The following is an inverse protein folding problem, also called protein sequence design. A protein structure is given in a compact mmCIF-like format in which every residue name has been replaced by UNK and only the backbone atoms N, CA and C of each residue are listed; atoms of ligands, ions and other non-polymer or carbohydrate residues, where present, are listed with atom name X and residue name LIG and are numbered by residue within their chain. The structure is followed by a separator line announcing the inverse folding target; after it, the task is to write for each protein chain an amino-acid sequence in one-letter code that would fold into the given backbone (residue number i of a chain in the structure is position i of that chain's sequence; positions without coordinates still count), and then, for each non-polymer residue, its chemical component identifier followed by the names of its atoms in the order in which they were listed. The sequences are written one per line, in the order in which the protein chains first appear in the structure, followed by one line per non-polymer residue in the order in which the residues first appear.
data_IF_923335702834
#
_entry.id   IF_923335702834
#
_cell.length_a   1.000
_cell.length_b   1.000
_cell.length_c   1.000
_cell.angle_alpha   90.00
_cell.angle_beta   90.00
_cell.angle_gamma   90.00
#
_symmetry.space_group_name_H-M   'P 1'
#
loop_
_entity.id
_entity.type
_entity.pdbx_description
1 polymer ?
#
# COMPACT_ATOMS: atom_id res chain seq x y z
N UNK A 1 13.25 35.07 -43.09
CA UNK A 1 14.04 34.54 -42.37
C UNK A 1 14.95 35.05 -40.99
N UNK A 2 15.13 34.13 -40.12
CA UNK A 2 15.21 34.97 -38.54
C UNK A 2 14.00 34.50 -37.90
N UNK A 3 14.33 34.13 -36.44
CA UNK A 3 13.66 33.89 -35.32
C UNK A 3 12.42 32.33 -35.68
N UNK A 4 13.37 31.59 -35.88
CA UNK A 4 12.99 29.86 -35.31
C UNK A 4 13.82 29.68 -34.32
N UNK A 5 14.90 29.90 -34.18
CA UNK A 5 16.47 29.65 -33.56
C UNK A 5 16.28 29.76 -32.03
N UNK A 6 16.03 30.58 -31.30
CA UNK A 6 16.05 31.33 -30.09
C UNK A 6 15.25 30.37 -29.15
N UNK A 7 14.13 29.46 -29.41
CA UNK A 7 13.29 29.04 -28.47
C UNK A 7 14.00 27.72 -28.15
N UNK A 8 15.19 26.95 -29.27
CA UNK A 8 14.80 25.46 -28.87
C UNK A 8 16.41 25.17 -27.60
N UNK A 9 17.27 26.34 -27.60
CA UNK A 9 17.78 26.84 -26.14
C UNK A 9 17.76 27.00 -25.02
N UNK A 10 16.54 27.01 -24.85
CA UNK A 10 16.18 27.32 -22.51
C UNK A 10 15.27 25.79 -22.69
N UNK A 11 14.81 24.86 -23.13
CA UNK A 11 14.17 23.84 -22.95
C UNK A 11 15.44 22.40 -22.88
N UNK A 12 17.05 22.59 -22.45
CA UNK A 12 17.39 21.59 -22.28
C UNK A 12 16.79 21.90 -20.61
N UNK A 13 16.70 20.08 -20.65
CA UNK A 13 16.12 19.74 -19.41
C UNK A 13 16.83 20.47 -18.35
N UNK A 14 16.23 21.25 -17.56
CA UNK A 14 17.17 21.13 -15.97
C UNK A 14 17.17 19.61 -15.37
N UNK A 15 17.99 18.94 -15.93
CA UNK A 15 18.66 17.12 -15.48
C UNK A 15 18.44 18.20 -13.64
N UNK A 16 17.62 17.75 -12.97
CA UNK A 16 17.55 17.99 -11.14
C UNK A 16 19.10 17.12 -10.62
N UNK A 17 20.14 18.02 -10.50
CA UNK A 17 21.31 16.98 -10.21
C UNK A 17 21.06 16.17 -9.41
N UNK A 18 21.59 14.50 -9.20
CA UNK A 18 21.29 13.88 -8.81
C UNK A 18 20.73 14.06 -7.27
N UNK A 19 20.13 13.92 -7.19
CA UNK A 19 19.40 13.85 -5.18
C UNK A 19 20.00 12.92 -4.60
N UNK A 20 21.18 13.62 -4.17
CA UNK A 20 21.49 12.50 -3.00
C UNK A 20 21.10 11.53 -2.02
N UNK A 21 21.19 10.10 -2.49
CA UNK A 21 20.15 9.07 -1.94
C UNK A 21 20.00 9.33 -0.14
N UNK A 22 18.35 9.59 0.75
CA UNK A 22 18.12 9.82 1.62
C UNK A 22 19.19 8.40 2.69
N UNK A 23 20.16 8.86 2.93
CA UNK A 23 20.41 8.47 4.37
C UNK A 23 20.08 8.53 5.82
N UNK A 24 20.05 7.49 6.45
CA UNK A 24 18.97 7.24 7.35
C UNK A 24 20.43 7.67 9.11
N UNK A 25 20.00 8.84 9.42
CA UNK A 25 20.32 9.47 10.62
C UNK A 25 19.99 8.69 11.38
N UNK A 26 20.73 8.74 13.20
CA UNK A 26 20.72 8.05 14.48
C UNK A 26 19.46 8.16 14.70
N UNK A 27 18.74 9.69 14.37
CA UNK A 27 17.22 9.82 14.77
C UNK A 27 16.34 9.28 14.07
N UNK A 28 16.61 9.20 12.47
CA UNK A 28 15.64 8.19 11.37
C UNK A 28 15.68 6.73 11.78
N UNK A 29 17.12 6.14 12.40
CA UNK A 29 17.28 4.64 13.28
C UNK A 29 15.97 4.19 14.43
N UNK A 30 16.53 5.52 15.00
CA UNK A 30 15.27 5.50 16.03
C UNK A 30 13.56 5.73 16.01
N UNK A 31 13.40 6.24 14.59
CA UNK A 31 12.26 6.15 14.99
C UNK A 31 11.65 5.00 14.31
N UNK A 32 12.19 4.16 13.59
CA UNK A 32 12.12 3.26 12.64
C UNK A 32 11.56 1.70 13.66
N UNK A 33 12.38 2.13 15.04
CA UNK A 33 12.15 1.09 16.12
C UNK A 33 10.88 1.76 17.16
N UNK A 34 10.52 3.26 17.21
CA UNK A 34 9.46 3.63 18.04
C UNK A 34 8.40 3.86 17.22
N UNK A 35 7.37 2.99 17.24
CA UNK A 35 5.89 2.96 16.74
C UNK A 35 5.37 4.43 16.03
N UNK A 36 5.29 5.75 17.36
CA UNK A 36 4.97 6.59 16.66
C UNK A 36 6.37 7.61 15.50
N UNK A 37 7.02 6.65 15.02
CA UNK A 37 7.96 8.14 14.03
C UNK A 37 8.29 7.55 12.61
N UNK A 38 7.23 5.88 12.63
CA UNK A 38 7.37 6.31 11.50
C UNK A 38 6.51 7.21 9.94
N UNK A 39 5.54 7.82 10.76
CA UNK A 39 5.24 9.13 9.89
C UNK A 39 6.51 10.38 9.82
N UNK A 40 7.19 10.32 10.85
CA UNK A 40 8.29 11.02 10.75
C UNK A 40 9.35 11.30 9.99
N UNK A 41 9.75 9.48 9.91
CA UNK A 41 10.19 9.12 8.44
C UNK A 41 9.57 9.42 6.96
N UNK A 42 8.49 9.16 6.70
CA UNK A 42 7.79 9.17 5.29
C UNK A 42 7.38 11.01 5.40
N UNK A 43 7.53 11.50 6.18
CA UNK A 43 7.40 13.26 5.53
C UNK A 43 8.71 13.83 5.48
N UNK A 44 9.69 13.16 6.37
CA UNK A 44 11.18 13.78 6.34
C UNK A 44 11.85 13.04 5.41
N UNK A 45 11.45 11.70 4.93
CA UNK A 45 12.11 11.59 3.31
C UNK A 45 11.33 12.00 2.30
N UNK A 46 10.38 12.33 2.33
CA UNK A 46 9.48 13.09 1.48
C UNK A 46 9.90 14.67 1.36
N UNK A 47 10.35 15.46 2.02
CA UNK A 47 10.87 16.69 2.46
C UNK A 47 12.35 16.75 1.92
N UNK A 48 13.10 15.68 1.90
CA UNK A 48 14.17 15.40 0.94
C UNK A 48 14.16 15.95 -0.39
N UNK A 49 13.63 14.91 -0.97
CA UNK A 49 13.56 14.79 -2.66
C UNK A 49 12.28 15.63 -3.47
N UNK A 50 11.42 16.24 -2.40
CA UNK A 50 10.00 17.50 -2.77
C UNK A 50 10.66 18.34 -2.14
N UNK A 51 10.60 19.69 -2.38
CA UNK A 51 9.94 21.49 -1.96
C UNK A 51 8.46 21.42 -1.57
N UNK A 52 8.52 21.19 -0.13
CA UNK A 52 7.02 21.12 0.75
C UNK A 52 6.69 22.13 1.62
N UNK A 53 6.59 23.35 1.03
CA UNK A 53 6.35 24.51 2.08
C UNK A 53 5.62 24.64 3.26
N UNK A 54 4.25 23.55 2.83
CA UNK A 54 3.39 23.62 3.75
C UNK A 54 3.87 22.10 4.95
N UNK A 55 5.07 21.48 4.86
CA UNK A 55 5.10 20.66 4.95
C UNK A 55 5.81 20.27 6.60
N UNK A 56 6.31 19.61 7.30
CA UNK A 56 6.65 19.79 8.81
C UNK A 56 7.66 20.10 9.61
N UNK A 57 7.74 21.28 10.82
CA UNK A 57 8.86 21.60 10.89
C UNK A 57 9.78 20.39 11.86
N UNK A 58 10.69 20.41 11.94
CA UNK A 58 11.98 20.11 12.81
C UNK A 58 11.43 19.70 14.41
N UNK A 59 10.56 20.96 14.80
CA UNK A 59 10.58 21.41 16.30
C UNK A 59 9.39 20.24 16.11
N UNK A 60 8.31 20.37 15.00
CA UNK A 60 6.67 19.99 15.14
C UNK A 60 7.46 18.05 15.32
N UNK A 61 8.32 18.00 14.27
CA UNK A 61 8.30 16.20 14.92
C UNK A 61 8.75 15.57 16.04
N UNK A 62 9.22 16.73 16.86
CA UNK A 62 9.42 16.58 18.32
C UNK A 62 8.45 16.13 19.22
N UNK A 63 7.30 17.04 18.46
CA UNK A 63 5.97 16.74 19.44
C UNK A 63 5.40 15.33 18.88
N UNK A 64 5.48 15.18 17.73
CA UNK A 64 5.15 13.11 17.27
C UNK A 64 5.38 12.02 18.84
N UNK A 65 6.36 12.69 19.35
CA UNK A 65 7.21 11.37 20.05
C UNK A 65 6.97 11.66 21.36
N UNK A 66 5.68 12.58 21.94
CA UNK A 66 5.27 12.49 23.22
C UNK A 66 3.91 12.31 23.21
N UNK A 67 3.30 12.06 23.91
CA UNK A 67 1.33 11.74 24.18
C UNK A 67 1.14 12.91 24.32
N UNK A 68 0.22 12.74 22.92
CA UNK A 68 -0.90 14.36 22.61
C UNK A 68 -0.14 15.30 21.91
N UNK A 69 1.40 15.21 21.54
CA UNK A 69 1.92 16.31 21.00
C UNK A 69 1.43 16.17 19.87
N UNK A 70 1.15 15.45 19.30
CA UNK A 70 0.75 15.39 17.91
C UNK A 70 -0.36 16.43 17.86
N UNK A 71 -1.34 16.41 18.38
CA UNK A 71 -2.56 17.39 18.24
C UNK A 71 -1.98 18.77 18.34
N UNK A 72 -0.77 19.17 19.02
CA UNK A 72 -0.23 20.64 19.01
C UNK A 72 0.38 20.84 17.84
N UNK A 73 1.57 19.62 17.50
CA UNK A 73 1.83 19.61 16.01
C UNK A 73 1.10 20.10 15.05
N UNK A 74 0.34 19.31 15.01
CA UNK A 74 -1.29 19.92 13.88
C UNK A 74 -1.90 21.27 14.62
N UNK A 75 -1.79 21.72 15.62
CA UNK A 75 -2.46 23.04 16.04
C UNK A 75 -1.35 23.80 15.50
N UNK A 76 0.06 24.08 15.67
CA UNK A 76 1.21 24.66 15.45
C UNK A 76 1.00 24.78 13.86
N UNK A 77 0.71 23.87 12.86
CA UNK A 77 1.00 23.34 11.83
C UNK A 77 -0.13 24.46 11.19
N UNK A 78 -1.36 24.41 11.94
CA UNK A 78 -2.61 24.55 11.25
C UNK A 78 -2.75 26.35 11.15
N UNK A 79 -1.91 26.71 12.17
CA UNK A 79 -1.76 27.98 12.46
C UNK A 79 -0.96 28.84 11.56
N UNK A 80 0.17 27.94 11.28
CA UNK A 80 1.39 28.34 11.11
C UNK A 80 0.65 28.74 9.73
N UNK A 81 0.34 27.85 8.96
CA UNK A 81 -0.38 27.88 7.47
C UNK A 81 -1.43 28.74 7.21
N UNK A 82 -2.21 29.64 8.16
CA UNK A 82 -3.41 30.72 8.12
C UNK A 82 -4.43 29.70 8.39
N UNK A 83 -4.68 28.65 9.14
CA UNK A 83 -6.20 28.17 9.51
C UNK A 83 -6.54 27.66 8.61
N UNK A 84 -5.73 27.21 7.19
CA UNK A 84 -5.90 26.28 6.18
C UNK A 84 -5.70 25.20 6.58
N UNK A 85 -6.09 24.09 5.17
CA UNK A 85 -5.31 22.77 5.49
C UNK A 85 -4.29 22.89 4.69
N UNK A 86 -3.63 21.83 4.51
CA UNK A 86 -2.51 21.90 3.78
C UNK A 86 -2.41 21.94 2.11
N UNK A 87 -1.49 22.79 0.91
CA UNK A 87 -1.83 22.37 0.17
C UNK A 87 -1.93 21.34 -0.49
N UNK A 88 -2.52 20.37 -1.59
CA UNK A 88 -1.76 19.13 -1.66
C UNK A 88 -1.53 19.76 -3.62
N UNK A 89 -0.23 19.75 -3.33
CA UNK A 89 0.58 20.18 -4.74
C UNK A 89 0.15 18.71 -5.65
N UNK A 90 -0.30 18.86 -7.13
CA UNK A 90 -0.70 17.75 -7.88
C UNK A 90 0.27 16.98 -8.12
N UNK A 91 1.29 15.42 -7.76
CA UNK A 91 2.09 14.72 -7.88
C UNK A 91 1.31 13.70 -8.81
N UNK A 92 1.97 13.71 -10.15
CA UNK A 92 1.77 12.05 -10.61
C UNK A 92 2.59 11.25 -10.41
N UNK A 93 2.44 10.05 -10.64
CA UNK A 93 3.38 9.01 -10.25
C UNK A 93 4.65 9.39 -11.00
N UNK A 94 5.44 9.17 -9.60
CA UNK A 94 7.30 9.17 -9.63
C UNK A 94 7.82 7.81 -9.58
N UNK A 95 8.59 7.33 -10.40
CA UNK A 95 9.02 5.62 -10.99
C UNK A 95 10.68 5.92 -9.60
N UNK A 96 10.67 7.26 -10.02
CA UNK A 96 12.21 7.62 -8.87
C UNK A 96 11.76 7.34 -8.03
N UNK A 97 11.11 8.54 -6.82
CA UNK A 97 10.65 8.96 -5.78
C UNK A 97 10.21 7.08 -5.47
N UNK A 98 9.21 6.47 -5.79
CA UNK A 98 8.73 5.48 -5.41
C UNK A 98 9.67 4.40 -5.57
N UNK A 99 10.59 4.25 -5.96
CA UNK A 99 11.91 3.24 -5.88
C UNK A 99 12.53 3.68 -4.82
N UNK A 100 12.96 5.32 -4.71
CA UNK A 100 14.14 5.95 -3.61
C UNK A 100 13.67 5.44 -2.24
N UNK A 101 11.85 5.40 -2.35
CA UNK A 101 10.82 5.35 -1.04
C UNK A 101 11.13 3.50 -0.76
N UNK A 102 10.74 3.02 -1.94
CA UNK A 102 10.96 1.41 -1.50
C UNK A 102 12.10 1.40 -1.10
N UNK A 103 13.16 1.56 -1.64
CA UNK A 103 14.60 1.21 -1.06
C UNK A 103 15.38 1.80 0.66
N UNK A 104 15.44 2.78 0.47
CA UNK A 104 15.45 3.59 1.70
C UNK A 104 14.46 3.27 2.83
N UNK A 105 13.65 3.44 2.96
CA UNK A 105 12.37 3.43 3.85
C UNK A 105 11.33 2.10 3.97
N UNK A 106 10.89 1.64 2.90
CA UNK A 106 9.95 0.43 2.87
C UNK A 106 11.13 -1.20 3.04
N UNK A 107 12.37 -0.39 2.24
CA UNK A 107 13.44 -1.91 2.38
C UNK A 107 14.09 -2.64 3.96
N UNK A 108 14.03 -1.35 4.82
CA UNK A 108 14.47 -1.23 6.39
C UNK A 108 13.04 -1.71 6.75
N UNK A 109 12.43 -1.16 6.54
CA UNK A 109 11.11 -2.08 7.81
C UNK A 109 11.22 -3.24 6.93
N UNK A 110 10.99 -3.76 5.91
CA UNK A 110 10.36 -4.85 5.47
C UNK A 110 11.69 -5.90 5.95
N UNK A 111 12.87 -5.77 5.87
CA UNK A 111 13.57 -6.38 6.33
C UNK A 111 13.98 -6.75 7.87
N UNK A 112 13.92 -5.45 8.08
CA UNK A 112 14.22 -5.87 9.91
C UNK A 112 13.19 -5.83 10.91
N UNK A 113 11.64 -5.16 10.13
CA UNK A 113 10.73 -4.94 11.06
C UNK A 113 9.63 -6.36 10.65
N UNK A 114 9.27 -6.38 9.39
CA UNK A 114 8.48 -7.61 8.87
C UNK A 114 9.06 -8.38 8.82
N UNK A 115 10.10 -8.95 8.17
CA UNK A 115 11.30 -10.17 8.21
C UNK A 115 10.36 -10.89 7.47
N UNK A 116 10.12 -9.96 5.54
CA UNK A 116 9.47 -10.39 4.68
C UNK A 116 9.97 -11.13 3.82
N UNK A 117 9.38 -12.14 3.49
CA UNK A 117 9.75 -13.68 3.30
C UNK A 117 9.21 -13.81 1.75
N UNK A 118 9.85 -13.86 0.59
CA UNK A 118 9.01 -14.63 -0.46
C UNK A 118 9.25 -16.20 -0.81
N UNK A 119 8.50 -16.90 -0.96
CA UNK A 119 8.41 -18.32 -1.51
C UNK A 119 7.59 -18.96 -2.45
N UNK A 120 8.20 -19.65 -3.17
CA UNK A 120 7.65 -20.34 -4.23
C UNK A 120 8.42 -19.37 -5.66
N UNK A 121 9.51 -18.57 -5.73
CA UNK A 121 9.83 -17.43 -6.72
C UNK A 121 9.62 -17.82 -7.53
N UNK A 122 10.13 -19.36 -8.32
CA UNK A 122 9.89 -20.30 -9.08
C UNK A 122 8.55 -19.91 -10.46
N UNK A 123 7.55 -19.71 -9.40
CA UNK A 123 6.17 -19.39 -10.07
C UNK A 123 5.71 -17.92 -10.63
N UNK A 124 6.65 -17.29 -9.94
CA UNK A 124 6.32 -15.84 -11.16
C UNK A 124 6.95 -15.39 -12.19
N UNK A 125 6.24 -15.20 -13.23
CA UNK A 125 6.44 -15.36 -14.41
C UNK A 125 7.92 -13.84 -14.85
N UNK A 126 8.48 -14.48 -15.78
CA UNK A 126 9.84 -13.15 -16.47
C UNK A 126 9.27 -12.18 -17.09
N UNK A 127 7.68 -11.49 -17.12
CA UNK A 127 7.29 -10.27 -17.41
C UNK A 127 5.62 -10.30 -17.71
N UNK A 128 5.36 -9.00 -17.02
CA UNK A 128 3.93 -8.72 -17.29
C UNK A 128 3.35 -7.95 -18.45
N UNK A 129 2.41 -8.10 -19.00
CA UNK A 129 1.21 -7.87 -17.73
C UNK A 129 0.87 -8.72 -16.87
N UNK A 130 0.36 -8.46 -15.54
CA UNK A 130 0.21 -9.47 -14.38
C UNK A 130 -0.96 -8.87 -13.52
N UNK A 131 -1.81 -9.34 -12.93
CA UNK A 131 -3.01 -9.37 -11.92
C UNK A 131 -2.17 -10.45 -10.60
N UNK A 132 -1.98 -9.58 -9.52
CA UNK A 132 -1.64 -10.35 -8.61
C UNK A 132 -1.98 -10.31 -7.48
N UNK A 133 -3.19 -11.50 -7.43
CA UNK A 133 -4.24 -11.28 -6.14
C UNK A 133 -4.12 -11.94 -4.81
N UNK A 134 -3.25 -11.32 -3.88
CA UNK A 134 -3.28 -11.59 -2.55
C UNK A 134 -4.61 -11.66 -1.53
N UNK A 135 -4.59 -12.18 -1.01
CA UNK A 135 -5.41 -12.26 0.37
C UNK A 135 -5.12 -10.85 1.32
N UNK A 136 -5.57 -10.29 1.56
CA UNK A 136 -5.37 -8.99 2.76
C UNK A 136 -6.47 -8.82 4.06
N UNK A 137 -5.53 -8.38 4.80
CA UNK A 137 -5.74 -8.37 5.89
C UNK A 137 -5.42 -7.24 7.37
N UNK A 138 -5.51 -7.66 8.15
CA UNK A 138 -5.20 -6.75 10.03
C UNK A 138 -5.42 -5.27 9.49
N UNK A 139 -6.61 -4.94 9.39
CA UNK A 139 -7.66 -3.70 9.74
C UNK A 139 -6.57 -2.17 9.51
N UNK A 140 -5.53 -1.97 8.87
CA UNK A 140 -4.10 -1.33 9.11
C UNK A 140 -3.87 -0.76 8.21
N UNK A 141 -3.11 0.09 7.88
CA UNK A 141 -2.37 0.53 6.77
C UNK A 141 -2.02 -0.61 6.23
N UNK A 142 -2.13 -0.71 4.93
CA UNK A 142 -1.37 -1.78 3.59
C UNK A 142 -0.53 -2.07 3.77
N UNK A 143 0.50 -2.64 4.90
CA UNK A 143 1.60 -3.08 5.28
C UNK A 143 1.95 -4.61 4.34
N UNK A 144 1.04 -5.23 4.08
CA UNK A 144 1.06 -6.66 3.38
C UNK A 144 1.80 -6.41 2.00
N UNK A 145 0.48 -5.16 1.70
CA UNK A 145 0.36 -5.11 0.21
C UNK A 145 1.98 -4.28 -0.51
N UNK A 146 2.84 -3.51 0.60
CA UNK A 146 3.72 -2.67 0.50
C UNK A 146 4.78 -3.58 0.46
N UNK A 147 5.09 -4.31 1.63
CA UNK A 147 5.75 -5.31 1.79
C UNK A 147 6.03 -6.08 0.36
N UNK A 148 4.99 -6.83 -0.05
CA UNK A 148 5.16 -7.75 -1.20
C UNK A 148 5.59 -6.91 -2.43
N UNK A 149 5.02 -5.84 -2.70
CA UNK A 149 5.82 -4.96 -3.66
C UNK A 149 7.10 -4.78 -3.52
N UNK A 150 7.52 -4.17 -2.41
CA UNK A 150 9.10 -4.49 -2.35
C UNK A 150 9.99 -5.73 -2.57
N UNK A 151 9.55 -6.91 -2.47
CA UNK A 151 10.03 -8.11 -2.44
C UNK A 151 9.99 -8.64 -3.68
N UNK A 152 9.00 -8.09 -4.48
CA UNK A 152 8.45 -8.53 -6.30
C UNK A 152 9.48 -7.47 -7.05
N UNK A 153 9.45 -6.07 -6.55
CA UNK A 153 10.24 -5.50 -6.43
C UNK A 153 12.24 -6.05 -6.72
N UNK A 154 12.25 -6.22 -5.90
CA UNK A 154 13.83 -6.68 -5.40
C UNK A 154 13.94 -8.22 -5.88
N UNK A 155 12.98 -9.29 -6.25
CA UNK A 155 13.29 -10.25 -6.89
C UNK A 155 13.26 -10.07 -8.73
N UNK A 156 12.62 -9.43 -9.10
CA UNK A 156 12.03 -9.34 -10.71
C UNK A 156 12.58 -7.75 -11.37
N UNK A 157 12.86 -6.93 -10.30
CA UNK A 157 13.03 -5.60 -11.00
C UNK A 157 11.45 -5.14 -11.42
N UNK A 158 10.23 -5.35 -10.68
CA UNK A 158 9.26 -5.15 -11.38
C UNK A 158 8.86 -3.87 -10.45
N UNK A 159 7.80 -2.77 -11.24
CA UNK A 159 7.39 -2.00 -10.73
C UNK A 159 5.84 -2.23 -10.43
N UNK A 160 5.50 -2.47 -9.06
CA UNK A 160 4.71 -2.61 -9.15
C UNK A 160 3.43 -1.74 -8.70
N UNK A 161 2.04 -2.03 -8.52
CA UNK A 161 1.70 -0.82 -8.50
C UNK A 161 0.65 -1.28 -7.66
N UNK A 162 0.02 -1.10 -6.57
CA UNK A 162 -1.01 -1.55 -5.81
C UNK A 162 -2.48 -0.70 -6.00
N UNK A 163 -3.23 -1.44 -6.27
CA UNK A 163 -5.10 -0.77 -5.76
C UNK A 163 -5.42 -0.49 -4.31
N UNK A 164 -5.73 0.31 -4.25
CA UNK A 164 -6.05 1.29 -3.21
C UNK A 164 -7.76 2.05 -3.40
N UNK A 165 -8.53 2.14 -2.30
CA UNK A 165 -9.45 2.55 -1.49
C UNK A 165 -9.10 4.06 -1.77
N UNK A 166 -9.92 4.67 -2.53
CA UNK A 166 -9.96 5.85 -2.70
C UNK A 166 -9.97 6.73 -1.41
N UNK A 167 -9.69 6.47 -0.37
CA UNK A 167 -10.03 6.95 0.87
C UNK A 167 -8.13 6.93 1.54
N UNK A 168 -7.52 6.17 0.60
CA UNK A 168 -6.08 6.28 0.76
C UNK A 168 -5.74 7.77 -0.06
N UNK A 169 -6.46 8.14 -0.87
CA UNK A 169 -6.27 9.23 -1.95
C UNK A 169 -6.41 10.69 -1.12
N UNK A 170 -7.73 10.29 -0.95
CA UNK A 170 -8.24 11.70 -0.22
C UNK A 170 -9.06 11.71 0.74
N UNK A 171 -8.73 10.44 1.93
CA UNK A 171 -9.84 10.93 3.25
C UNK A 171 -9.07 12.01 3.74
N UNK A 172 -9.13 13.26 4.74
CA UNK A 172 -9.15 14.41 5.20
C UNK A 172 -7.76 14.00 6.20
N UNK A 173 -7.69 12.60 7.02
CA UNK A 173 -6.86 12.20 7.92
C UNK A 173 -5.94 11.43 7.11
N UNK A 174 -5.56 11.19 6.00
CA UNK A 174 -4.55 10.38 5.09
C UNK A 174 -3.97 12.08 4.59
N UNK A 175 -4.84 12.88 4.64
CA UNK A 175 -4.18 14.67 3.59
C UNK A 175 -3.47 15.11 4.67
N UNK A 176 -3.70 14.91 6.02
CA UNK A 176 -2.82 15.49 7.16
C UNK A 176 -1.96 14.95 7.55
N UNK A 177 -1.69 13.94 7.13
CA UNK A 177 -0.74 12.78 7.93
C UNK A 177 0.57 11.91 7.13
N UNK A 178 0.18 11.91 5.81
CA UNK A 178 1.22 11.82 4.96
C UNK A 178 1.58 12.66 4.12
N UNK A 179 2.07 12.35 3.01
CA UNK A 179 2.80 13.72 1.96
C UNK A 179 1.54 13.97 1.17
N UNK A 180 1.86 15.26 0.11
CA UNK A 180 0.76 15.59 -0.22
C UNK A 180 1.07 14.40 -1.71
N UNK A 181 -0.63 14.17 -1.93
CA UNK A 181 -0.63 12.76 -3.02
C UNK A 181 -0.03 11.91 -2.85
N UNK A 182 0.63 11.58 -1.47
CA UNK A 182 1.61 10.33 -2.06
C UNK A 182 1.47 8.71 -2.23
N UNK A 183 -0.34 8.40 -2.00
CA UNK A 183 -0.80 7.17 -2.45
C UNK A 183 -0.57 7.20 -4.28
N UNK A 184 -1.00 8.17 -4.89
CA UNK A 184 -0.70 8.70 -6.51
C UNK A 184 0.93 8.86 -7.01
N UNK A 185 1.89 9.46 -6.15
CA UNK A 185 3.19 9.49 -6.35
C UNK A 185 3.75 8.05 -6.36
N UNK A 186 3.06 7.33 -5.57
CA UNK A 186 3.87 6.10 -5.43
C UNK A 186 3.47 5.00 -5.95
N UNK A 187 2.73 5.50 -6.65
CA UNK A 187 2.13 4.95 -8.02
C UNK A 187 0.41 3.80 -7.43
N UNK A 188 0.38 3.97 -6.57
CA UNK A 188 -0.92 3.56 -5.82
C UNK A 188 -2.00 4.07 -7.35
N UNK A 189 -2.99 3.09 -7.75
CA UNK A 189 -4.08 2.92 -8.64
C UNK A 189 -5.65 3.02 -7.60
N UNK A 190 -5.81 3.69 -7.62
CA UNK A 190 -7.77 3.92 -7.51
C UNK A 190 -8.16 2.51 -7.78
N UNK A 191 -8.97 2.32 -6.68
CA UNK A 191 -9.73 0.67 -7.24
C UNK A 191 -10.98 1.11 -7.57
N UNK A 192 -10.91 1.70 -8.72
CA UNK A 192 -12.23 2.19 -9.63
C UNK A 192 -11.80 1.00 -11.08
N UNK A 193 -12.75 1.34 -11.83
CA UNK A 193 -13.05 0.62 -13.04
C UNK A 193 -12.08 1.06 -14.13
N UNK A 194 -12.45 2.88 -14.06
CA UNK A 194 -11.71 3.25 -15.17
C UNK A 194 -9.90 3.09 -14.76
N UNK A 195 -9.27 3.42 -13.94
CA UNK A 195 -8.04 3.98 -13.52
C UNK A 195 -7.66 2.33 -13.45
N UNK A 196 -7.88 1.39 -13.30
CA UNK A 196 -7.59 -0.36 -13.19
C UNK A 196 -7.46 -0.61 -14.51
N UNK A 197 -8.97 -0.11 -15.25
CA UNK A 197 -8.44 -0.44 -17.24
C UNK A 197 -7.12 -0.10 -17.61
N UNK A 198 -7.27 1.28 -17.36
CA UNK A 198 -5.78 2.59 -17.71
C UNK A 198 -4.51 1.71 -17.32
N UNK A 199 -4.68 1.07 -16.10
CA UNK A 199 -3.39 0.69 -15.65
C UNK A 199 -2.72 -0.45 -16.26
N UNK A 200 -3.89 -1.32 -16.45
CA UNK A 200 -4.05 -2.90 -17.10
C UNK A 200 -3.11 -2.17 -18.61
N UNK A 201 -4.06 -1.17 -19.40
CA UNK A 201 -3.84 -1.25 -20.97
C UNK A 201 -2.37 -0.69 -21.03
N UNK A 202 -1.53 -0.05 -19.80
CA UNK A 202 -0.25 0.48 -19.83
C UNK A 202 0.52 -0.76 -19.33
N UNK A 203 0.20 -2.73 -19.53
CA UNK A 203 1.07 -3.27 -19.12
C UNK A 203 1.35 -3.44 -18.02
N UNK A 204 1.00 -2.23 -16.31
CA UNK A 204 1.70 -2.54 -15.36
C UNK A 204 1.23 -3.88 -14.91
N UNK A 205 1.81 -4.07 -13.62
CA UNK A 205 1.88 -5.25 -12.68
C UNK A 205 1.04 -4.78 -11.77
N UNK A 206 -0.27 -5.02 -11.40
CA UNK A 206 -1.19 -4.67 -10.63
C UNK A 206 -1.50 -5.52 -9.37
N UNK A 207 -1.24 -4.78 -7.70
CA UNK A 207 -1.48 -5.70 -6.84
C UNK A 207 -2.96 -5.45 -6.66
N UNK A 208 -3.47 -6.69 -6.05
CA UNK A 208 -5.04 -6.86 -5.95
C UNK A 208 -5.60 -7.49 -4.58
N UNK A 209 -6.65 -7.11 -4.22
CA UNK A 209 -6.89 -7.64 -2.74
C UNK A 209 -8.09 -8.44 -3.21
N UNK A 210 -8.66 -9.90 -3.63
CA UNK A 210 -9.49 -10.25 -4.30
C UNK A 210 -10.75 -9.98 -3.39
N UNK A 211 -10.75 -9.64 -1.81
CA UNK A 211 -11.53 -9.46 -0.86
C UNK A 211 -11.94 -8.72 -0.77
N UNK A 212 -11.80 -7.41 -0.87
CA UNK A 212 -11.44 -5.84 -1.42
C UNK A 212 -11.64 -5.92 0.18
N UNK A 213 -12.97 -4.52 0.57
CA UNK A 213 -12.55 -3.73 1.90
C UNK A 213 -12.68 -5.34 2.90
N UNK A 214 -13.34 -6.16 2.43
CA UNK A 214 -13.82 -7.24 3.54
C UNK A 214 -12.80 -7.83 4.18
N UNK A 215 -12.11 -8.23 3.42
CA UNK A 215 -11.00 -8.93 3.98
C UNK A 215 -10.13 -8.10 5.16
N UNK A 216 -9.73 -6.86 4.64
CA UNK A 216 -8.87 -6.42 6.01
C UNK A 216 -10.53 -5.55 7.25
N UNK A 217 -11.67 -5.75 6.90
CA UNK A 217 -12.70 -5.53 7.45
C UNK A 217 -13.39 -6.61 8.71
N UNK A 218 -12.65 -7.50 8.42
CA UNK A 218 -13.27 -9.08 9.27
C UNK A 218 -12.88 -9.46 10.71
N UNK A 219 -11.91 -7.95 10.84
CA UNK A 219 -11.06 -8.52 12.11
C UNK A 219 -10.70 -9.54 12.69
N UNK A 220 -10.17 -9.57 13.76
CA UNK A 220 -9.07 -10.49 14.39
C UNK A 220 -9.70 -11.99 14.62
N UNK A 221 -11.31 -12.12 14.81
CA UNK A 221 -11.84 -13.05 15.19
C UNK A 221 -12.36 -14.43 13.95
N UNK A 222 -11.82 -13.62 12.95
CA UNK A 222 -12.23 -14.14 11.85
C UNK A 222 -10.70 -14.07 10.66
N UNK A 223 -9.72 -14.00 11.54
CA UNK A 223 -7.85 -14.37 11.19
C UNK A 223 -8.08 -15.67 10.20
N UNK A 224 -7.26 -15.62 8.95
CA UNK A 224 -6.80 -17.00 8.66
C UNK A 224 -8.14 -17.45 7.20
N UNK A 225 -9.35 -16.56 7.50
CA UNK A 225 -11.03 -16.81 6.91
C UNK A 225 -10.88 -15.73 5.46
N UNK A 226 -10.82 -16.26 4.34
CA UNK A 226 -11.02 -15.85 3.63
C UNK A 226 -12.45 -15.15 3.20
N UNK A 227 -12.35 -13.89 2.98
CA UNK A 227 -14.07 -13.05 2.56
C UNK A 227 -14.09 -13.70 1.01
N UNK A 228 -15.57 -13.56 0.95
CA UNK A 228 -15.84 -13.82 -0.20
C UNK A 228 -15.09 -12.48 -1.42
N UNK A 229 -14.76 -13.20 -2.50
CA UNK A 229 -14.08 -12.72 -3.48
C UNK A 229 -14.71 -11.49 -4.25
N UNK A 230 -14.31 -10.81 -4.82
CA UNK A 230 -15.32 -9.62 -5.80
C UNK A 230 -14.49 -10.34 -7.28
N UNK A 231 -15.91 -10.24 -8.52
CA UNK A 231 -15.79 -10.68 -9.68
C UNK A 231 -14.73 -10.40 -10.38
N UNK A 232 -14.69 -8.66 -10.10
CA UNK A 232 -14.10 -7.78 -11.08
C UNK A 232 -12.57 -8.32 -11.40
N UNK A 233 -11.64 -8.90 -10.60
CA UNK A 233 -10.58 -9.14 -11.29
C UNK A 233 -10.24 -10.17 -12.11
N UNK A 234 -11.32 -11.34 -11.99
CA UNK A 234 -11.46 -12.86 -12.75
C UNK A 234 -12.13 -11.61 -14.39
N UNK A 235 -12.75 -10.68 -14.50
CA UNK A 235 -13.78 -10.71 -15.33
C UNK A 235 -12.68 -9.22 -16.42
N UNK A 236 -11.38 -8.62 -15.79
CA UNK A 236 -10.59 -7.89 -16.14
C UNK A 236 -9.31 -8.92 -17.00
N UNK A 237 -8.92 -9.90 -16.08
CA UNK A 237 -8.06 -11.23 -16.78
C UNK A 237 -8.72 -11.72 -17.85
N UNK A 238 -10.01 -12.08 -18.02
CA UNK A 238 -10.51 -12.40 -19.31
C UNK A 238 -10.79 -11.48 -20.08
N UNK A 239 -11.19 -10.32 -19.91
CA UNK A 239 -11.45 -9.52 -21.07
C UNK A 239 -10.37 -9.23 -21.61
N UNK A 240 -8.90 -8.41 -20.74
CA UNK A 240 -7.48 -8.51 -20.84
C UNK A 240 -6.56 -9.68 -21.77
N UNK A 241 -6.88 -10.57 -21.21
CA UNK A 241 -6.07 -11.90 -21.47
C UNK A 241 -4.68 -11.27 -20.36
N UNK A 242 -5.10 -11.12 -19.54
CA UNK A 242 -4.15 -10.88 -18.55
C UNK A 242 -4.07 -12.44 -17.14
N UNK A 243 -2.90 -12.95 -17.26
CA UNK A 243 -2.85 -13.95 -16.26
C UNK A 243 -3.18 -13.95 -14.73
N UNK A 244 -3.26 -14.12 -14.01
CA UNK A 244 -3.94 -13.70 -12.37
C UNK A 244 -2.80 -14.77 -11.70
N UNK A 245 -1.48 -14.01 -10.76
CA UNK A 245 -0.72 -14.62 -10.00
C UNK A 245 -1.49 -15.20 -8.15
N UNK A 246 -1.78 -15.84 -8.35
CA UNK A 246 -2.24 -16.06 -6.74
C UNK A 246 -1.49 -16.16 -5.69
N UNK A 247 -1.42 -15.34 -4.59
CA UNK A 247 0.02 -15.17 -3.51
C UNK A 247 -1.29 -15.29 -1.88
N UNK A 248 -0.31 -16.42 -1.61
CA UNK A 248 -1.11 -16.22 -0.01
C UNK A 248 0.02 -15.47 0.62
N UNK A 249 -0.85 -14.60 1.45
CA UNK A 249 -0.32 -13.77 2.52
C UNK A 249 -0.16 -14.35 3.99
N UNK A 250 0.50 -15.06 4.71
CA UNK A 250 0.43 -15.78 6.09
C UNK A 250 1.46 -14.33 7.24
N UNK A 251 0.69 -14.12 8.37
CA UNK A 251 1.14 -13.03 9.21
C UNK A 251 0.50 -11.94 8.98
N UNK A 252 -0.38 -11.46 7.54
CA UNK A 252 -0.96 -10.09 7.63
C UNK A 252 -1.70 -10.04 8.54
N UNK A 253 -2.62 -11.15 9.06
CA UNK A 253 -4.04 -11.11 10.25
C UNK A 253 -3.37 -10.18 11.50
N UNK A 254 -1.82 -10.97 11.69
CA UNK A 254 -1.18 -10.37 13.05
C UNK A 254 -0.74 -8.88 13.16
N UNK A 255 -0.69 -7.94 11.76
CA UNK A 255 -0.41 -6.38 11.75
C UNK A 255 -1.09 -6.17 12.78
N UNK A 256 -2.56 -5.78 13.31
CA UNK A 256 -3.32 -5.60 13.99
C UNK A 256 -4.13 -6.57 15.03
N UNK A 257 -3.44 -7.04 15.90
CA UNK A 257 -3.84 -8.06 16.68
C UNK A 257 -5.02 -7.79 17.86
N UNK A 258 -6.30 -8.71 17.91
CA UNK A 258 -7.34 -8.40 18.85
C UNK A 258 -8.57 -7.43 17.74
N UNK A 259 -7.99 -7.03 17.02
CA UNK A 259 -9.39 -5.60 16.47
C UNK A 259 -10.09 -5.99 15.74
N UNK A 260 -11.15 -5.51 16.60
CA UNK A 260 -12.58 -5.76 15.75
C UNK A 260 -13.18 -4.29 14.83
N UNK A 261 -14.16 -4.18 13.88
CA UNK A 261 -14.71 -3.17 13.56
C UNK A 261 -15.74 -2.53 13.98
N UNK A 262 -16.05 -1.37 14.62
CA UNK A 262 -16.94 -1.01 14.78
C UNK A 262 -17.81 -0.53 13.35
N UNK A 263 -18.62 -1.09 12.59
CA UNK A 263 -19.73 -0.70 11.77
C UNK A 263 -20.26 -0.03 11.36
N UNK A 264 -21.19 0.92 12.64
CA UNK A 264 -21.76 1.90 12.73
C UNK A 264 -21.03 3.40 13.09
N UNK A 265 -19.89 3.43 13.41
CA UNK A 265 -19.10 4.52 13.51
C UNK A 265 -18.28 4.79 12.33
N UNK A 266 -18.08 3.41 11.48
CA UNK A 266 -16.86 4.08 10.50
C UNK A 266 -17.83 4.91 9.07
N UNK A 267 -19.23 4.27 9.68
CA UNK A 267 -20.17 5.26 8.32
C UNK A 267 -20.26 6.54 8.31
N UNK A 268 -20.40 6.81 9.63
CA UNK A 268 -20.54 8.47 10.21
C UNK A 268 -19.02 9.07 9.47
N UNK A 269 -18.09 8.41 9.98
CA UNK A 269 -17.03 9.09 9.88
C UNK A 269 -15.84 8.77 8.27
N UNK A 270 -16.97 8.30 7.16
CA UNK A 270 -16.83 7.62 6.00
C UNK A 270 -15.17 6.97 5.70
N UNK A 271 -14.69 6.28 6.51
CA UNK A 271 -13.70 5.58 6.75
C UNK A 271 -13.67 3.84 6.25
N UNK A 272 -13.11 3.13 5.42
CA UNK A 272 -13.47 1.78 4.90
C UNK A 272 -13.59 1.37 6.23
N UNK A 273 -12.76 1.26 7.35
CA UNK A 273 -13.31 0.54 8.29
C UNK A 273 -12.59 1.25 9.87
N UNK A 274 -13.65 1.09 11.03
CA UNK A 274 -12.96 1.71 11.91
C UNK A 274 -12.37 0.70 13.50
N UNK A 275 -10.97 0.43 13.24
CA UNK A 275 -10.65 -0.39 14.18
C UNK A 275 -10.93 -0.17 15.94
N UNK A 276 -11.33 -1.33 16.50
CA UNK A 276 -11.42 -1.22 17.60
C UNK A 276 -10.78 -2.00 18.45
N UNK A 277 -9.33 -1.39 19.32
CA UNK A 277 -8.66 -2.58 19.45
C UNK A 277 -7.77 -1.84 21.13
N UNK A 278 -6.74 -2.73 22.20
CA UNK A 278 -6.32 -2.03 22.84
C UNK A 278 -5.38 -0.85 22.25
N UNK A 279 -4.64 -1.43 21.03
CA UNK A 279 -4.10 -0.28 20.72
C UNK A 279 -4.56 1.21 20.18
N UNK A 280 -6.01 1.22 20.06
CA UNK A 280 -6.43 2.32 19.86
C UNK A 280 -6.96 3.32 20.95
N UNK A 281 -6.48 3.18 22.28
CA UNK A 281 -5.94 3.65 23.34
C UNK A 281 -4.34 4.59 23.10
N UNK A 282 -3.49 4.01 22.43
CA UNK A 282 -2.07 4.24 22.07
C UNK A 282 -2.68 5.21 21.16
N UNK A 283 -3.34 4.85 20.27
CA UNK A 283 -3.56 5.86 19.28
C UNK A 283 -3.84 7.16 19.39
N UNK A 284 -5.18 7.45 20.10
CA UNK A 284 -5.38 8.60 20.93
C UNK A 284 -4.66 9.38 21.21
N UNK A 285 -3.47 8.81 22.02
CA UNK A 285 -2.55 9.52 22.65
C UNK A 285 -1.26 9.86 21.59
N UNK A 286 -1.50 8.94 20.42
CA UNK A 286 -0.24 9.22 19.31
C UNK A 286 -0.82 8.99 18.54
N UNK A 287 -1.64 10.18 17.31
CA UNK A 287 -2.53 10.15 15.76
C UNK A 287 -1.50 9.64 14.95
N UNK A 288 -0.28 9.87 15.31
CA UNK A 288 0.90 8.75 14.29
C UNK A 288 0.63 7.76 14.03
N UNK A 289 0.07 6.51 15.27
CA UNK A 289 0.09 5.31 15.10
C UNK A 289 -0.97 4.68 13.77
N UNK A 290 -1.48 6.11 13.53
CA UNK A 290 -2.69 5.06 12.42
C UNK A 290 -1.79 4.82 11.12
N UNK A 291 -0.56 4.77 10.67
CA UNK A 291 0.14 4.07 10.11
C UNK A 291 1.03 2.76 10.87
N UNK A 292 0.83 2.37 12.09
CA UNK A 292 1.60 1.86 12.67
C UNK A 292 1.20 0.49 12.64
N UNK A 293 1.85 -0.37 12.46
CA UNK A 293 1.21 -2.17 12.35
C UNK A 293 2.32 -2.76 13.43
N UNK A 294 2.16 -3.77 14.41
CA UNK A 294 2.64 -4.87 15.36
C UNK A 294 3.77 -5.39 14.09
N UNK A 295 5.03 -5.83 14.88
CA UNK A 295 5.80 -6.68 14.41
C UNK A 295 5.40 -7.59 13.95
N UNK A 296 5.76 -8.48 12.87
CA UNK A 296 4.95 -9.59 12.58
C UNK A 296 5.91 -10.34 11.75
N UNK A 297 5.98 -11.60 11.22
CA UNK A 297 6.76 -11.86 10.29
C UNK A 297 5.79 -11.85 8.50
N UNK A 298 5.61 -11.34 7.72
CA UNK A 298 5.11 -11.56 6.41
C UNK A 298 5.76 -12.52 5.43
N UNK A 299 4.99 -13.42 5.09
CA UNK A 299 5.17 -15.00 4.52
C UNK A 299 4.79 -14.59 3.51
N UNK A 300 5.44 -14.69 2.10
CA UNK A 300 4.25 -15.01 0.75
C UNK A 300 4.98 -16.14 0.09
N UNK A 301 3.08 -16.91 -0.60
CA UNK A 301 3.16 -17.76 -0.69
C UNK A 301 2.85 -18.02 -2.14
N UNK A 302 3.96 -18.09 -3.55
CA UNK A 302 3.36 -17.45 -4.69
C UNK A 302 2.93 -18.96 -5.22
N UNK A 303 1.55 -19.29 -5.73
CA UNK A 303 1.05 -19.95 -6.52
C UNK A 303 1.04 -20.20 -7.56
N UNK A 304 0.52 -21.90 -8.14
CA UNK A 304 0.75 -21.56 -9.98
C UNK A 304 0.04 -20.65 -10.33
N UNK A 305 0.47 -19.84 -11.54
CA UNK A 305 -0.10 -18.68 -12.55
C UNK A 305 -1.46 -19.49 -13.16
N UNK A 306 -2.35 -18.51 -13.17
CA UNK A 306 -3.72 -18.74 -13.43
C UNK A 306 -3.45 -18.38 -15.33
N UNK A 307 -4.07 -18.65 -16.03
CA UNK A 307 -4.03 -18.06 -16.98
C UNK A 307 -4.69 -16.86 -17.52
N UNK A 308 -4.99 -16.23 -18.23
CA UNK A 308 -5.85 -15.22 -18.73
C UNK A 308 -7.29 -15.31 -19.50
N UNK A 309 -6.44 -16.62 -20.02
CA UNK A 309 -7.39 -17.22 -21.33
C UNK A 309 -7.85 -18.32 -20.77
N UNK A 310 -9.03 -18.38 -19.77
CA UNK A 310 -10.10 -19.08 -19.31
C UNK A 310 -10.77 -19.70 -20.24
N UNK A 311 -10.28 -20.42 -21.07
CA UNK A 311 -11.54 -20.93 -22.60
C UNK A 311 -12.26 -20.20 -23.04
N UNK A 312 -12.46 -20.13 -24.42
CA UNK A 312 -12.88 -19.74 -25.77
C UNK A 312 -14.32 -19.47 -25.33
N UNK A 313 -14.99 -19.22 -24.48
CA UNK A 313 -16.35 -18.56 -24.48
C UNK A 313 -16.62 -17.58 -24.42
N UNK A 314 -16.33 -16.24 -25.22
CA UNK A 314 -16.75 -14.42 -24.62
C UNK A 314 -18.08 -14.57 -24.28
N UNK A 315 -18.64 -15.55 -23.92
CA UNK A 315 -20.27 -15.61 -23.37
C UNK A 315 -20.10 -16.02 -22.04
N UNK A 316 -19.09 -16.19 -21.02
CA UNK A 316 -19.73 -16.53 -19.53
C UNK A 316 -20.53 -15.91 -19.11
N UNK A 317 -21.41 -16.30 -18.50
CA UNK A 317 -22.52 -15.66 -17.97
C UNK A 317 -22.29 -15.01 -16.71
N UNK A 318 -22.75 -14.33 -15.62
CA UNK A 318 -22.19 -13.73 -14.69
C UNK A 318 -21.74 -15.11 -13.62
N UNK A 319 -22.63 -15.70 -13.67
CA UNK A 319 -22.56 -17.04 -12.57
C UNK A 319 -21.42 -17.63 -13.24
N UNK A 320 -20.68 -18.12 -14.08
CA UNK A 320 -19.72 -18.69 -14.31
C UNK A 320 -18.66 -17.99 -13.50
N UNK A 321 -18.29 -16.76 -14.16
CA UNK A 321 -17.08 -15.95 -13.48
C UNK A 321 -17.35 -15.73 -11.93
N UNK A 322 -18.45 -15.58 -11.51
CA UNK A 322 -18.82 -15.96 -10.01
C UNK A 322 -17.75 -17.22 -9.42
N UNK A 323 -18.71 -18.14 -9.99
CA UNK A 323 -17.86 -19.67 -9.57
C UNK A 323 -16.53 -19.42 -9.39
N UNK A 324 -15.93 -19.28 -10.67
CA UNK A 324 -13.89 -19.37 -10.92
C UNK A 324 -13.80 -18.13 -9.46
N UNK A 325 -14.21 -17.11 -9.35
CA UNK A 325 -13.75 -16.56 -8.50
C UNK A 325 -13.40 -16.98 -7.05
N UNK A 326 -14.66 -17.80 -6.42
CA UNK A 326 -14.73 -18.42 -5.54
C UNK A 326 -14.27 -19.69 -5.59
N UNK A 327 -13.92 -20.65 -6.59
CA UNK A 327 -13.24 -21.20 -6.51
C UNK A 327 -11.73 -21.30 -6.45
N UNK A 328 -11.39 -20.36 -6.66
CA UNK A 328 -10.05 -19.44 -6.66
C UNK A 328 -10.01 -19.68 -5.07
N UNK A 329 -10.98 -18.49 -4.23
CA UNK A 329 -10.67 -18.25 -3.15
C UNK A 329 -10.87 -19.73 -2.28
N UNK A 330 -11.20 -21.01 -2.71
CA UNK A 330 -11.54 -21.73 -2.13
C UNK A 330 -10.13 -22.69 -1.73
N UNK A 331 -9.84 -22.68 -3.16
CA UNK A 331 -8.34 -23.32 -3.22
C UNK A 331 -7.26 -22.48 -2.45
N UNK A 332 -7.40 -21.22 -2.58
CA UNK A 332 -6.20 -20.58 -1.25
C UNK A 332 -6.39 -20.62 -0.18
N UNK A 333 -8.14 -20.69 0.36
CA UNK A 333 -8.31 -21.18 1.97
C UNK A 333 -7.70 -22.71 1.93
N UNK A 334 -7.87 -23.37 1.29
CA UNK A 334 -7.29 -24.41 1.62
C UNK A 334 -5.24 -24.58 1.70
N UNK A 335 -4.86 -23.86 0.78
CA UNK A 335 -3.69 -23.39 1.23
C UNK A 335 -3.05 -23.26 2.09
N UNK A 336 -3.88 -21.79 2.46
CA UNK A 336 -3.74 -21.40 3.83
C UNK A 336 -3.94 -22.17 5.03
N UNK A 337 -4.97 -23.28 5.00
CA UNK A 337 -4.92 -24.25 6.06
C UNK A 337 -3.50 -25.07 6.25
N UNK A 338 -3.41 -25.57 4.95
CA UNK A 338 -1.92 -26.16 5.52
C UNK A 338 -1.11 -25.42 5.89
N UNK A 339 -0.71 -24.36 5.42
CA UNK A 339 0.58 -23.78 5.72
C UNK A 339 0.38 -23.49 7.41
N UNK A 340 -0.91 -22.99 7.25
CA UNK A 340 -0.62 -22.74 9.16
C UNK A 340 -0.74 -24.10 9.77
N UNK A 341 -1.02 -25.37 9.48
CA UNK A 341 -1.12 -26.85 10.16
C UNK A 341 0.73 -26.93 10.44
N UNK A 342 1.74 -26.52 8.76
CA UNK A 342 2.96 -26.71 8.87
C UNK A 342 3.60 -25.78 9.25
N UNK A 343 3.20 -24.52 10.14
CA UNK A 343 3.96 -23.93 10.61
C UNK A 343 3.46 -24.11 12.27
N UNK A 344 2.88 -24.57 12.64
CA UNK A 344 2.41 -24.64 13.20
C UNK A 344 3.35 -26.25 14.42
N UNK A 345 3.62 -27.10 13.56
CA UNK A 345 4.48 -28.01 14.24
C UNK A 345 5.76 -28.08 13.91
N UNK A 346 6.62 -26.87 13.23
CA UNK A 346 7.56 -26.35 13.44
C UNK A 346 7.72 -25.15 14.80
#
# INVERSE_FOLDING_TARGET
MINQHSENLLNTQLEKAPVQGYKFSWFDWFCLWYPPGWLILFNRHWQHYHQDPDGWHWLEYGLFLIPGGFYLAMLSRWLRLGCRSPRQEVGEFDANYQQAFRQEVIGPIVKYYFRGELQQIENVPPKGPLIVAMNHAGMCFPWDFLTLAYLLGEARGWKVQPLANPALFDHPWMVWWLPSKWSQVLGGVRAELNDFEVAIAQGKILLYAPEGIRGPAKGWRKRHQLQKFEVSFVQLSDRYHIPILPVVCIGSEFLHPWTFNITKLQRLIKLPFLPFSPLMLALLLFPSMGVWATKTRLRYFIQPLEPGELGTNSNKGRTAVYQQAQKLREKLQFQINQLLQHIAAC
#
